data_IF_885385063106
#
_entry.id   IF_885385063106
#
_cell.length_a   1.000
_cell.length_b   1.000
_cell.length_c   1.000
_cell.angle_alpha   90.00
_cell.angle_beta   90.00
_cell.angle_gamma   90.00
#
_symmetry.space_group_name_H-M   'P 1'
#
loop_
_entity.id
_entity.type
_entity.pdbx_description
1 polymer ?
#
# COMPACT_ATOMS: atom_id res chain seq x y z
N UNK A 1 5.23 -7.85 -13.15
CA UNK A 1 5.05 -6.97 -13.74
C UNK A 1 6.35 -5.62 -13.48
N UNK A 2 6.71 -4.74 -14.42
CA UNK A 2 7.25 -3.63 -14.39
C UNK A 2 7.61 -2.50 -13.13
N UNK A 3 6.79 -2.79 -12.27
CA UNK A 3 5.32 -1.83 -11.39
C UNK A 3 6.99 -0.71 -11.02
N UNK A 4 5.85 0.80 -10.81
CA UNK A 4 6.76 1.53 -10.49
C UNK A 4 5.79 2.46 -8.99
N UNK A 5 5.49 1.54 -8.73
CA UNK A 5 4.88 1.94 -7.09
C UNK A 5 4.98 0.84 -6.27
N UNK A 6 5.32 0.58 -5.10
CA UNK A 6 5.70 -0.29 -4.21
C UNK A 6 4.32 -0.76 -3.76
N UNK A 7 3.39 -1.42 -4.85
CA UNK A 7 1.76 -1.79 -4.27
C UNK A 7 1.65 -2.74 -3.36
N UNK A 8 2.51 -3.68 -3.40
CA UNK A 8 2.63 -4.92 -1.86
C UNK A 8 2.56 -3.69 -0.57
N UNK A 9 3.04 -3.10 -0.03
CA UNK A 9 3.11 -1.77 1.06
C UNK A 9 1.89 -0.73 1.08
N UNK A 10 1.66 -0.16 -0.53
CA UNK A 10 0.47 0.96 -0.17
C UNK A 10 -0.66 -0.13 -0.33
N UNK A 11 -0.85 -1.58 -1.29
CA UNK A 11 -2.29 -1.67 -0.79
C UNK A 11 -2.72 -3.04 0.27
N UNK A 12 -1.56 -3.39 0.35
CA UNK A 12 -1.56 -4.36 0.72
C UNK A 12 -2.05 -5.77 0.00
N UNK A 13 -1.83 -7.37 0.77
CA UNK A 13 -2.34 -8.61 0.08
C UNK A 13 -3.26 -9.66 1.17
N UNK A 14 -4.43 -10.11 0.62
CA UNK A 14 -4.91 -10.61 1.36
C UNK A 14 -4.87 -11.81 1.18
N UNK A 15 -4.50 -12.96 1.64
CA UNK A 15 -4.82 -14.46 0.70
C UNK A 15 -4.83 -15.42 1.97
N UNK A 16 -5.44 -16.94 1.26
CA UNK A 16 -5.19 -17.56 2.09
C UNK A 16 -4.32 -18.98 1.22
N UNK A 17 -3.69 -19.35 1.90
CA UNK A 17 -2.62 -20.59 0.92
C UNK A 17 -2.26 -21.62 1.99
N UNK A 18 -2.04 -22.92 1.35
CA UNK A 18 -1.86 -23.97 1.90
C UNK A 18 -0.16 -23.76 2.90
N UNK A 19 -0.21 -23.67 4.32
CA UNK A 19 -0.03 -23.80 5.02
C UNK A 19 0.00 -22.05 5.82
N UNK A 20 -0.65 -21.31 5.57
CA UNK A 20 -0.77 -20.13 6.00
C UNK A 20 -1.40 -18.70 5.42
N UNK A 21 -2.12 -17.68 6.42
CA UNK A 21 -2.68 -17.22 5.67
C UNK A 21 -1.97 -15.81 5.72
N UNK A 22 -1.98 -14.74 4.46
CA UNK A 22 -1.00 -13.73 4.19
C UNK A 22 -2.32 -12.64 4.80
N UNK A 23 -2.76 -11.86 5.69
CA UNK A 23 -3.28 -10.84 5.72
C UNK A 23 -2.30 -9.75 6.39
N UNK A 24 -1.42 -8.95 5.03
CA UNK A 24 -0.40 -7.95 5.01
C UNK A 24 -0.84 -6.21 5.29
N UNK A 25 -0.81 -5.82 6.48
CA UNK A 25 -1.07 -4.95 7.09
C UNK A 25 -1.41 -4.10 5.89
N UNK A 26 -2.72 -3.57 5.71
CA UNK A 26 -3.24 -2.84 4.70
C UNK A 26 -2.84 -1.26 4.94
N UNK A 27 -2.74 -0.77 3.54
CA UNK A 27 -2.38 0.26 3.12
C UNK A 27 -1.48 1.31 4.30
N UNK A 28 -0.15 1.77 3.44
CA UNK A 28 0.40 2.75 3.77
C UNK A 28 0.50 3.63 2.63
N UNK A 29 0.28 4.86 3.43
CA UNK A 29 -0.02 6.32 2.61
C UNK A 29 1.19 6.29 1.55
N UNK A 30 0.80 6.30 0.19
CA UNK A 30 2.48 6.11 -1.31
C UNK A 30 3.44 7.44 -0.87
N UNK A 31 2.64 8.59 -0.56
CA UNK A 31 3.05 9.46 0.27
C UNK A 31 4.69 8.92 0.90
N UNK A 32 4.22 8.27 2.36
CA UNK A 32 5.41 7.60 3.18
C UNK A 32 5.56 6.53 3.06
N UNK A 33 5.51 5.83 1.91
CA UNK A 33 5.59 4.47 1.15
C UNK A 33 7.00 4.69 0.19
N UNK A 34 6.71 5.89 -0.81
CA UNK A 34 7.91 6.56 -1.25
C UNK A 34 9.16 7.67 -0.51
N UNK A 35 8.61 8.08 0.38
CA UNK A 35 9.17 8.17 1.34
C UNK A 35 10.74 7.67 2.10
N UNK A 36 10.14 6.40 2.94
CA UNK A 36 10.69 5.32 2.88
C UNK A 36 11.04 4.13 2.02
N UNK A 37 11.07 4.58 1.00
CA UNK A 37 11.92 3.99 -0.02
C UNK A 37 13.48 4.59 -0.72
N UNK A 38 12.78 6.17 -0.77
CA UNK A 38 14.15 7.05 -0.92
C UNK A 38 15.02 7.05 0.24
N UNK A 39 14.83 7.17 1.30
CA UNK A 39 15.44 6.53 2.71
C UNK A 39 16.12 5.42 2.84
N UNK A 40 15.17 4.16 2.26
CA UNK A 40 16.42 3.26 2.17
C UNK A 40 17.27 3.17 1.51
N UNK A 41 17.59 3.46 0.39
CA UNK A 41 18.18 3.92 -1.01
C UNK A 41 19.29 4.73 -0.76
N UNK A 42 18.68 5.93 0.14
CA UNK A 42 19.99 6.59 1.02
C UNK A 42 20.78 5.71 1.92
N UNK A 43 20.12 5.18 2.95
CA UNK A 43 20.79 4.71 4.03
C UNK A 43 20.65 3.06 3.98
N UNK A 44 21.31 2.35 3.12
CA UNK A 44 21.61 1.34 3.27
C UNK A 44 21.45 0.03 4.19
N UNK A 45 21.98 0.69 5.68
CA UNK A 45 22.20 -0.15 6.92
C UNK A 45 20.74 0.62 7.94
N UNK A 46 20.13 1.37 7.45
CA UNK A 46 18.49 1.63 7.89
C UNK A 46 18.01 0.54 8.74
N UNK A 47 17.60 0.63 9.96
CA UNK A 47 16.69 -0.42 10.69
C UNK A 47 15.09 -0.47 10.62
N UNK A 48 14.49 -1.11 10.59
CA UNK A 48 13.11 -1.44 10.80
C UNK A 48 12.61 -0.30 11.44
N UNK A 49 13.70 0.13 12.39
CA UNK A 49 12.94 1.18 13.52
C UNK A 49 13.17 2.64 13.12
N UNK A 50 13.82 2.64 11.94
CA UNK A 50 14.35 4.38 11.35
C UNK A 50 13.14 4.15 10.57
N UNK A 51 12.99 2.81 9.44
CA UNK A 51 11.59 2.76 8.56
C UNK A 51 10.19 3.57 9.57
N UNK A 52 10.19 3.00 10.37
CA UNK A 52 8.72 3.38 11.32
C UNK A 52 9.12 4.62 11.53
N UNK A 53 10.20 4.97 11.76
CA UNK A 53 9.67 7.11 11.79
C UNK A 53 9.01 7.54 10.75
N UNK A 54 9.34 6.94 9.34
CA UNK A 54 8.30 7.86 8.32
C UNK A 54 6.97 6.94 7.75
N UNK A 55 7.25 5.44 7.94
CA UNK A 55 5.93 4.78 8.18
C UNK A 55 5.58 4.56 9.83
N UNK A 56 4.66 5.39 10.07
CA UNK A 56 4.20 5.53 11.53
C UNK A 56 3.03 4.40 11.67
N UNK A 57 2.16 3.56 10.73
CA UNK A 57 1.24 2.98 11.09
C UNK A 57 0.71 2.42 9.48
N UNK A 58 -0.68 1.63 9.97
CA UNK A 58 -1.54 1.44 8.04
C UNK A 58 -2.30 2.40 8.38
N UNK A 59 -2.94 2.79 7.52
CA UNK A 59 -3.63 3.74 6.68
C UNK A 59 -5.09 3.45 6.34
N UNK A 60 -5.81 3.01 6.60
CA UNK A 60 -7.15 1.86 6.38
C UNK A 60 -7.73 3.28 5.67
N UNK A 61 -8.19 2.73 4.08
CA UNK A 61 -9.51 3.79 3.33
C UNK A 61 -10.75 3.83 4.22
N UNK A 62 -11.10 2.81 5.29
CA UNK A 62 -12.62 3.75 6.01
C UNK A 62 -11.53 4.55 7.16
N UNK A 63 -10.58 4.98 7.64
CA UNK A 63 -10.34 5.48 8.10
C UNK A 63 -9.72 4.80 9.84
N UNK A 64 -10.47 5.42 10.67
CA UNK A 64 -10.11 4.89 12.24
C UNK A 64 -8.63 5.43 12.69
N UNK A 65 -8.36 5.01 14.06
CA UNK A 65 -7.61 5.11 14.89
C UNK A 65 -6.41 3.67 15.16
N UNK A 66 -5.60 3.73 14.62
CA UNK A 66 -4.59 2.45 14.27
C UNK A 66 -4.00 2.43 15.89
N UNK A 67 -3.82 1.95 16.69
CA UNK A 67 -3.31 1.87 17.82
C UNK A 67 -2.01 0.94 17.73
N UNK A 68 -0.93 1.94 17.81
CA UNK A 68 0.46 1.32 17.60
C UNK A 68 1.31 1.05 19.22
N UNK A 69 0.57 -0.49 19.17
CA UNK A 69 1.34 -1.30 20.18
C UNK A 69 2.48 -2.11 19.74
N UNK A 70 3.36 -2.13 21.19
CA UNK A 70 4.72 -3.09 20.63
C UNK A 70 4.11 -4.40 20.01
N UNK A 71 2.70 -5.10 19.66
CA UNK A 71 2.56 -5.99 19.39
C UNK A 71 2.42 -5.88 17.53
N UNK A 72 1.71 -4.70 17.42
CA UNK A 72 1.78 -3.90 16.07
C UNK A 72 3.36 -3.54 15.24
N UNK A 73 3.79 -2.88 16.30
CA UNK A 73 5.67 -2.46 16.14
C UNK A 73 6.37 -4.25 15.29
N UNK A 74 6.13 -5.20 16.22
CA UNK A 74 6.16 -6.30 16.09
C UNK A 74 6.40 -7.06 14.55
N UNK A 75 5.08 -6.46 14.12
CA UNK A 75 4.25 -7.11 12.83
C UNK A 75 5.11 -6.31 11.79
N UNK A 76 5.63 -5.22 12.10
CA UNK A 76 6.51 -4.59 10.94
C UNK A 76 7.97 -4.80 10.78
N UNK A 77 8.65 -4.95 11.86
CA UNK A 77 10.11 -5.51 12.55
C UNK A 77 10.01 -6.85 12.24
N UNK A 78 9.58 -8.20 12.47
CA UNK A 78 9.84 -9.58 12.19
C UNK A 78 8.45 -10.15 11.39
N UNK A 79 7.31 -9.13 10.62
CA UNK A 79 6.60 -9.47 10.00
C UNK A 79 5.25 -10.56 10.70
N UNK A 80 5.14 -10.56 11.94
CA UNK A 80 4.02 -11.24 12.46
C UNK A 80 3.70 -10.25 14.13
N UNK A 81 2.86 -10.02 13.54
CA UNK A 81 2.13 -9.09 14.61
C UNK A 81 0.36 -8.91 15.02
N UNK A 82 -0.10 -7.80 15.51
CA UNK A 82 -1.56 -7.39 15.49
C UNK A 82 -1.17 -6.04 15.93
N UNK A 83 -2.32 -5.28 14.63
CA UNK A 83 -2.92 -4.01 15.71
C UNK A 83 -4.16 -3.56 15.55
N UNK A 84 -4.14 -3.22 16.86
CA UNK A 84 -6.40 -2.58 17.32
C UNK A 84 -6.42 -1.61 16.62
N UNK A 85 -7.64 -1.46 15.84
CA UNK A 85 -8.22 -0.34 15.41
C UNK A 85 -9.43 0.06 15.86
N UNK A 86 -9.61 0.95 16.36
CA UNK A 86 -10.38 1.68 16.76
C UNK A 86 -11.42 2.90 15.95
N UNK A 87 -12.56 2.80 16.31
CA UNK A 87 -13.45 3.72 15.60
C UNK A 87 -13.27 5.12 15.86
N UNK A 88 -13.46 6.31 15.01
CA UNK A 88 -13.62 7.72 15.72
C UNK A 88 -14.91 7.68 16.15
N UNK A 89 -15.01 8.01 17.04
CA UNK A 89 -16.17 9.00 17.82
C UNK A 89 -15.83 10.30 18.80
N UNK A 90 -16.92 10.90 18.99
CA UNK A 90 -16.90 11.95 19.19
C UNK A 90 -17.89 12.02 20.56
N UNK A 91 -17.65 12.40 21.40
CA UNK A 91 -18.61 12.68 22.81
C UNK A 91 -18.70 14.25 22.44
N UNK A 92 -20.52 14.44 22.96
CA UNK A 92 -21.39 15.64 23.12
C UNK A 92 -21.87 15.43 24.05
N UNK A 93 -21.23 15.74 25.13
CA UNK A 93 -21.89 16.54 26.91
C UNK A 93 -23.29 16.78 26.29
N UNK A 94 -23.37 18.03 26.03
CA UNK A 94 -24.65 19.39 26.19
C UNK A 94 -25.47 18.36 25.43
N UNK A 95 -25.54 17.88 24.31
CA UNK A 95 -26.88 16.57 23.57
C UNK A 95 -26.96 15.66 24.00
N UNK A 96 -25.70 15.07 25.19
CA UNK A 96 -25.62 13.89 25.86
C UNK A 96 -25.46 12.57 24.58
N UNK A 97 -24.63 12.64 23.36
CA UNK A 97 -24.62 11.99 22.01
C UNK A 97 -23.62 11.86 22.36
N UNK A 98 -23.06 10.33 21.68
CA UNK A 98 -21.20 9.61 20.59
C UNK A 98 -22.00 9.62 19.56
N UNK A 99 -21.60 10.18 18.54
CA UNK A 99 -21.11 10.54 17.10
C UNK A 99 -20.07 9.73 17.18
N UNK A 100 -20.20 8.57 15.97
CA UNK A 100 -19.35 7.56 15.31
C UNK A 100 -18.83 8.55 14.10
N UNK A 101 -18.04 8.64 13.55
CA UNK A 101 -17.06 8.86 12.39
C UNK A 101 -16.91 8.74 11.26
N UNK A 102 -16.04 7.53 11.85
CA UNK A 102 -14.92 6.70 11.36
C UNK A 102 -15.30 5.01 12.05
N UNK A 103 -15.07 4.39 11.04
CA UNK A 103 -15.22 2.53 11.51
C UNK A 103 -14.02 1.69 10.83
N UNK A 104 -13.73 0.84 11.78
CA UNK A 104 -12.64 -0.10 11.41
C UNK A 104 -13.21 -0.32 10.67
N UNK A 105 -11.61 -1.01 9.48
CA UNK A 105 -11.53 -1.49 8.14
C UNK A 105 -12.27 -3.04 7.85
N UNK A 106 -13.00 -3.17 6.87
CA UNK A 106 -13.76 -3.99 6.29
C UNK A 106 -14.62 -4.56 7.60
N UNK A 107 -15.49 -3.97 8.49
CA UNK A 107 -16.37 -3.73 9.22
C UNK A 107 -18.00 -3.20 8.18
N UNK A 108 -18.81 -4.15 8.31
CA UNK A 108 -20.45 -3.69 8.17
C UNK A 108 -20.98 -3.02 9.03
N UNK A 109 -21.56 -1.86 8.72
CA UNK A 109 -22.23 -0.88 9.56
C UNK A 109 -23.40 -1.86 10.14
N UNK A 110 -24.35 -2.32 9.48
CA UNK A 110 -25.66 -3.21 9.76
C UNK A 110 -25.15 -3.54 11.10
N UNK A 111 -24.40 -4.88 11.08
CA UNK A 111 -23.88 -5.62 11.72
C UNK A 111 -23.26 -5.18 12.85
N UNK A 112 -22.45 -3.93 12.99
CA UNK A 112 -21.81 -2.74 14.11
C UNK A 112 -23.08 -2.17 15.04
N UNK A 113 -24.40 -1.88 14.30
CA UNK A 113 -25.81 -1.46 15.03
C UNK A 113 -26.25 -2.40 15.42
N UNK A 114 -26.52 -3.61 14.83
CA UNK A 114 -26.82 -5.36 15.70
C UNK A 114 -26.06 -5.49 16.80
N UNK A 115 -24.87 -5.35 16.31
CA UNK A 115 -23.85 -5.74 17.45
C UNK A 115 -23.90 -4.41 18.89
N UNK A 116 -24.02 -3.55 18.92
CA UNK A 116 -24.58 -2.65 19.91
C UNK A 116 -26.03 -2.38 20.53
N UNK A 117 -26.87 -2.92 20.16
CA UNK A 117 -28.34 -3.60 19.85
C UNK A 117 -28.36 -4.54 21.28
N UNK A 118 -27.39 -5.34 20.86
CA UNK A 118 -27.07 -6.82 21.36
C UNK A 118 -26.52 -6.49 22.65
N UNK A 119 -26.24 -5.92 22.77
CA UNK A 119 -25.03 -5.20 23.98
C UNK A 119 -25.78 -4.24 25.08
N UNK A 120 -26.84 -3.76 24.49
CA UNK A 120 -28.01 -3.07 25.13
C UNK A 120 -28.42 -4.26 26.19
N UNK A 121 -29.40 -4.91 24.86
CA UNK A 121 -30.22 -6.34 25.08
C UNK A 121 -29.39 -7.29 26.65
N UNK A 122 -28.16 -6.97 26.40
CA UNK A 122 -27.46 -7.89 27.11
C UNK A 122 -27.30 -7.54 28.82
N UNK A 123 -27.86 -5.97 29.14
CA UNK A 123 -27.63 -5.24 30.14
C UNK A 123 -26.41 -5.22 30.56
N UNK A 124 -25.43 -5.05 29.17
CA UNK A 124 -23.81 -4.77 29.38
C UNK A 124 -23.98 -3.02 29.36
N UNK A 125 -24.59 -2.62 28.83
CA UNK A 125 -24.44 -1.17 29.14
C UNK A 125 -26.17 -0.69 28.98
N UNK A 126 -27.13 -0.03 29.77
CA UNK A 126 -28.83 0.29 30.07
C UNK A 126 -28.28 1.87 30.13
N UNK A 127 -27.41 2.57 29.72
CA UNK A 127 -27.02 4.09 29.56
C UNK A 127 -27.77 4.43 28.26
N UNK A 128 -27.67 3.50 27.12
CA UNK A 128 -27.75 4.34 25.85
C UNK A 128 -29.42 4.28 25.75
N UNK A 129 -29.94 5.27 25.31
CA UNK A 129 -31.51 5.67 24.93
C UNK A 129 -32.19 5.14 23.43
N UNK A 130 -31.26 5.56 22.57
CA UNK A 130 -31.52 4.96 20.91
C UNK A 130 -30.00 5.03 19.98
N UNK A 131 -30.36 4.57 18.93
CA UNK A 131 -29.22 4.25 17.86
C UNK A 131 -29.85 4.77 16.37
N UNK A 132 -29.09 5.61 15.98
CA UNK A 132 -29.26 6.42 14.80
C UNK A 132 -28.21 6.07 13.54
N UNK A 133 -28.53 5.88 12.49
CA UNK A 133 -27.90 5.81 11.44
C UNK A 133 -28.21 7.11 10.86
N UNK A 134 -26.98 7.99 10.77
CA UNK A 134 -27.46 9.06 10.05
C UNK A 134 -26.58 9.54 8.44
N UNK A 135 -25.96 8.15 8.06
CA UNK A 135 -24.68 8.15 6.84
C UNK A 135 -25.55 9.07 6.20
N UNK A 136 -24.48 9.34 5.08
CA UNK A 136 -25.17 10.25 4.09
C UNK A 136 -23.65 9.92 2.76
N UNK A 137 -23.80 10.66 1.33
CA UNK A 137 -23.28 10.90 0.58
C UNK A 137 -21.68 11.16 1.29
N UNK A 138 -21.69 11.88 2.08
CA UNK A 138 -20.31 13.21 2.65
C UNK A 138 -19.76 12.14 3.90
N UNK A 139 -20.48 10.91 4.42
CA UNK A 139 -19.81 10.07 5.10
C UNK A 139 -20.46 9.16 6.21
N UNK A 140 -19.90 8.23 6.93
CA UNK A 140 -20.35 7.77 8.26
C UNK A 140 -20.85 8.37 9.08
N UNK A 141 -21.65 8.64 9.59
CA UNK A 141 -22.18 9.20 11.03
C UNK A 141 -23.68 8.61 11.82
N UNK A 142 -22.93 7.62 12.61
CA UNK A 142 -24.04 7.00 13.79
C UNK A 142 -24.09 7.50 14.94
N UNK A 143 -25.48 8.04 15.78
CA UNK A 143 -25.41 8.46 16.36
C UNK A 143 -25.93 7.80 17.51
N UNK A 144 -25.98 8.09 18.90
CA UNK A 144 -26.14 6.96 19.90
C UNK A 144 -26.25 7.94 21.05
N UNK A 145 -27.94 8.07 21.03
CA UNK A 145 -28.13 9.08 22.64
C UNK A 145 -27.82 8.07 23.50
N UNK A 146 -27.43 8.78 24.57
CA UNK A 146 -27.50 8.52 25.69
C UNK A 146 -28.83 9.07 26.89
N UNK A 147 -28.31 8.02 27.72
CA UNK A 147 -29.44 8.26 28.99
C UNK A 147 -29.12 9.83 29.64
N UNK A 148 -30.35 10.50 30.11
CA UNK A 148 -29.89 11.84 31.39
C UNK A 148 -28.72 11.05 32.22
N UNK A 149 -27.64 11.82 32.48
CA UNK A 149 -26.54 11.53 33.88
C UNK A 149 -25.94 10.16 33.48
N UNK A 150 -26.02 9.99 32.36
CA UNK A 150 -24.69 8.40 31.47
C UNK A 150 -23.42 9.22 31.15
N UNK A 151 -22.40 8.84 31.65
CA UNK A 151 -21.24 9.33 31.10
C UNK A 151 -20.71 8.96 30.04
N UNK A 152 -20.44 9.93 29.00
CA UNK A 152 -20.29 9.45 27.16
C UNK A 152 -19.04 8.36 27.35
N UNK A 153 -17.88 8.37 28.29
CA UNK A 153 -16.57 8.11 28.46
C UNK A 153 -17.06 6.84 28.46
N UNK A 154 -17.60 6.32 29.85
CA UNK A 154 -17.89 5.18 30.45
C UNK A 154 -18.63 4.12 29.25
N UNK A 155 -19.64 4.35 28.71
CA UNK A 155 -20.81 3.89 27.40
C UNK A 155 -19.40 3.83 26.52
N UNK A 156 -19.04 4.67 25.60
CA UNK A 156 -17.84 4.24 24.55
C UNK A 156 -16.93 3.51 25.15
N UNK A 157 -16.15 3.71 26.15
CA UNK A 157 -15.21 2.45 26.96
C UNK A 157 -15.76 1.30 26.78
N UNK A 158 -17.11 1.17 27.09
CA UNK A 158 -17.87 -0.14 27.01
C UNK A 158 -17.99 -0.59 25.69
N UNK A 159 -18.59 0.31 24.81
CA UNK A 159 -18.70 -0.19 23.56
C UNK A 159 -17.34 -0.73 22.86
N UNK A 160 -15.94 0.07 23.10
CA UNK A 160 -15.26 -0.72 22.08
C UNK A 160 -14.44 -2.10 22.91
N UNK A 161 -14.82 -1.96 23.59
CA UNK A 161 -14.64 -3.65 24.90
C UNK A 161 -15.60 -4.33 24.16
N UNK A 162 -16.55 -4.36 23.75
CA UNK A 162 -17.95 -5.16 23.68
C UNK A 162 -18.69 -5.38 22.59
N UNK A 163 -18.44 -4.35 21.38
CA UNK A 163 -18.59 -4.25 20.06
C UNK A 163 -17.31 -4.51 19.27
N UNK A 164 -17.41 -4.58 17.80
CA UNK A 164 -16.53 -4.19 16.77
C UNK A 164 -16.04 -3.05 16.84
N UNK A 165 -16.40 -1.80 17.22
CA UNK A 165 -15.95 -0.14 17.52
C UNK A 165 -14.58 -0.33 17.31
N UNK A 166 -13.73 -1.42 18.61
CA UNK A 166 -12.83 -1.95 18.41
C UNK A 166 -12.24 -3.14 17.87
N UNK A 167 -11.10 -3.23 16.62
CA UNK A 167 -11.02 -4.79 16.10
C UNK A 167 -9.82 -5.06 16.07
N UNK A 168 -9.17 -6.29 16.52
CA UNK A 168 -7.63 -6.53 16.08
C UNK A 168 -7.65 -7.08 14.97
N UNK A 169 -6.56 -6.51 14.14
CA UNK A 169 -6.10 -7.37 12.72
C UNK A 169 -4.78 -7.71 13.08
N UNK A 170 -4.66 -8.88 12.27
CA UNK A 170 -3.18 -9.96 12.33
C UNK A 170 -2.63 -8.72 11.06
N UNK A 171 -1.51 -8.77 11.83
CA UNK A 171 -0.40 -8.20 10.78
C UNK A 171 0.56 -9.80 10.55
N UNK A 172 0.22 -10.06 9.11
CA UNK A 172 1.27 -11.43 8.45
C UNK A 172 2.08 -11.21 7.42
N UNK A 173 2.93 -10.68 7.50
CA UNK A 173 3.85 -9.98 6.45
C UNK A 173 4.71 -11.83 5.41
N UNK A 174 3.73 -12.56 5.10
CA UNK A 174 4.31 -13.23 4.22
C UNK A 174 4.17 -12.83 2.45
N UNK A 175 5.28 -13.17 2.09
CA UNK A 175 5.51 -13.20 0.32
C UNK A 175 6.37 -13.96 0.03
N UNK A 176 6.18 -14.46 -1.54
CA UNK A 176 6.69 -15.14 -2.11
C UNK A 176 8.27 -14.69 -3.10
N UNK A 177 9.63 -15.16 -2.40
CA UNK A 177 10.51 -14.45 -2.99
C UNK A 177 11.45 -14.94 -3.63
N UNK A 178 11.71 -14.75 -5.09
CA UNK A 178 12.82 -16.11 -5.51
C UNK A 178 12.01 -17.55 -5.48
N UNK A 179 10.46 -17.60 -5.48
CA UNK A 179 9.62 -18.98 -5.33
C UNK A 179 9.94 -19.60 -4.39
N UNK A 180 10.21 -18.98 -3.53
CA UNK A 180 10.38 -19.51 -1.55
C UNK A 180 8.97 -18.61 -0.71
N UNK A 181 8.32 -18.99 -0.28
CA UNK A 181 7.90 -18.40 0.96
C UNK A 181 8.24 -17.58 1.86
N UNK A 182 8.79 -16.66 2.50
CA UNK A 182 9.26 -15.82 3.01
C UNK A 182 8.29 -15.10 4.08
N UNK A 183 9.19 -14.81 5.37
CA UNK A 183 8.35 -13.94 6.71
C UNK A 183 9.10 -12.78 5.99
N UNK A 184 8.31 -11.38 6.35
CA UNK A 184 9.38 -10.26 5.42
C UNK A 184 9.31 -8.90 6.79
N UNK A 185 10.29 -8.44 6.78
CA UNK A 185 10.00 -7.33 7.87
C UNK A 185 10.08 -6.07 6.79
N UNK A 186 9.44 -4.97 7.36
CA UNK A 186 9.47 -4.00 6.52
C UNK A 186 10.55 -3.07 5.25
N UNK A 187 11.54 -4.17 5.92
CA UNK A 187 13.22 -3.34 5.28
C UNK A 187 13.06 -4.25 4.17
N UNK A 188 13.08 -5.84 4.65
CA UNK A 188 13.09 -6.48 3.37
C UNK A 188 11.97 -6.45 2.26
N UNK A 189 11.09 -6.29 2.59
CA UNK A 189 9.62 -5.63 1.50
C UNK A 189 10.42 -4.34 0.83
N UNK A 190 11.07 -3.33 1.47
CA UNK A 190 11.32 -2.58 0.71
C UNK A 190 12.87 -2.16 -0.13
N UNK A 191 13.94 -3.19 0.13
CA UNK A 191 14.66 -3.87 -0.49
C UNK A 191 14.18 -4.79 -1.48
N UNK A 192 13.20 -5.89 -1.69
CA UNK A 192 12.96 -6.59 -2.89
C UNK A 192 11.84 -5.12 -3.41
N UNK A 193 11.58 -4.25 -3.25
CA UNK A 193 10.66 -3.56 -4.35
C UNK A 193 12.05 -2.81 -4.80
N UNK A 194 13.28 -2.52 -4.23
CA UNK A 194 14.23 -1.07 -4.75
C UNK A 194 14.88 -2.32 -5.91
N UNK A 195 14.93 -3.59 -5.20
CA UNK A 195 16.14 -4.79 -6.33
C UNK A 195 15.20 -5.12 -7.72
N UNK A 196 13.96 -4.72 -7.71
CA UNK A 196 13.20 -5.19 -8.83
C UNK A 196 12.97 -4.04 -9.41
N UNK A 197 12.97 -2.91 -8.81
CA UNK A 197 13.08 -1.83 -9.67
C UNK A 197 14.20 -1.30 -10.30
N UNK A 198 15.44 -1.62 -9.81
CA UNK A 198 16.72 -1.74 -10.05
C UNK A 198 17.35 -2.36 -11.70
N UNK A 199 16.57 -4.10 -11.46
CA UNK A 199 16.51 -4.75 -12.84
C UNK A 199 16.09 -4.47 -13.84
N UNK A 200 14.35 -4.07 -13.42
CA UNK A 200 13.65 -3.74 -14.43
C UNK A 200 14.34 -1.65 -15.42
N UNK A 201 14.74 -1.04 -14.42
CA UNK A 201 15.64 0.35 -15.08
C UNK A 201 16.74 -0.15 -15.69
N UNK A 202 17.49 -0.94 -15.37
CA UNK A 202 18.67 -1.90 -16.12
C UNK A 202 18.47 -2.34 -17.41
N UNK A 203 17.47 -3.41 -17.33
CA UNK A 203 17.12 -4.07 -18.88
C UNK A 203 16.82 -2.95 -19.52
N UNK A 204 15.70 -2.25 -19.26
CA UNK A 204 15.19 -0.82 -19.90
C UNK A 204 16.23 -0.04 -20.84
N UNK A 205 17.06 0.39 -19.94
CA UNK A 205 18.24 1.25 -20.16
C UNK A 205 19.17 0.67 -21.40
N UNK A 206 19.79 -0.65 -21.05
CA UNK A 206 20.48 -1.49 -22.15
C UNK A 206 19.79 -1.63 -23.12
N UNK A 207 18.39 -2.26 -23.17
CA UNK A 207 17.41 -1.38 -24.26
C UNK A 207 17.47 -0.21 -25.27
N UNK A 208 17.58 0.60 -24.64
CA UNK A 208 17.65 1.82 -25.04
C UNK A 208 18.98 1.98 -25.61
N UNK A 209 20.20 2.09 -25.10
CA UNK A 209 21.17 1.58 -25.50
C UNK A 209 21.87 1.15 -26.88
N UNK A 210 21.20 0.06 -26.49
CA UNK A 210 20.86 -0.86 -28.11
C UNK A 210 20.26 -0.47 -29.28
N UNK A 211 19.44 0.02 -28.65
CA UNK A 211 18.30 0.70 -30.19
C UNK A 211 19.32 1.85 -30.85
N UNK A 212 19.32 2.88 -29.65
CA UNK A 212 19.86 4.14 -30.00
C UNK A 212 21.43 3.65 -30.85
N UNK A 213 22.13 2.80 -30.39
CA UNK A 213 23.50 2.12 -31.26
C UNK A 213 23.76 1.81 -32.29
N UNK A 214 22.04 0.94 -32.71
CA UNK A 214 21.85 0.00 -34.12
C UNK A 214 21.34 1.76 -35.03
N UNK A 215 20.88 2.55 -34.08
CA UNK A 215 20.05 3.91 -35.22
C UNK A 215 21.84 4.38 -35.60
N UNK A 216 22.40 4.72 -34.21
CA UNK A 216 23.68 5.79 -34.59
C UNK A 216 24.73 4.78 -35.94
N UNK A 217 24.79 3.63 -35.95
CA UNK A 217 25.54 2.89 -37.22
C UNK A 217 24.75 3.50 -38.33
N UNK A 218 23.67 3.07 -38.77
CA UNK A 218 22.53 3.75 -39.95
C UNK A 218 22.83 5.02 -40.26
N UNK A 219 23.41 5.92 -39.06
CA UNK A 219 23.44 7.49 -39.12
C UNK A 219 24.79 7.57 -39.27
N UNK A 220 25.70 6.75 -39.68
CA UNK A 220 26.96 6.97 -39.53
C UNK A 220 27.34 6.95 -40.95
N UNK A 221 26.93 5.12 -41.32
CA UNK A 221 26.88 4.75 -42.63
C UNK A 221 26.09 5.98 -43.49
N UNK A 222 24.89 6.67 -43.35
CA UNK A 222 24.38 7.67 -44.46
C UNK A 222 25.42 9.20 -44.26
N UNK A 223 25.87 9.54 -43.17
CA UNK A 223 27.17 10.49 -43.49
C UNK A 223 28.52 10.65 -44.37
N UNK A 224 28.99 8.89 -44.52
CA UNK A 224 29.83 8.82 -45.25
C UNK A 224 29.01 8.36 -46.29
N UNK A 225 28.46 7.95 -46.64
CA UNK A 225 27.29 7.94 -47.99
C UNK A 225 27.06 9.51 -48.51
N UNK A 226 27.13 10.47 -47.91
CA UNK A 226 26.54 11.73 -48.19
C UNK A 226 27.72 12.49 -48.29
N UNK A 227 28.68 12.40 -47.53
CA UNK A 227 30.38 12.96 -48.48
C UNK A 227 30.52 12.71 -49.57
N UNK A 228 30.55 11.03 -49.95
CA UNK A 228 30.89 10.56 -50.63
C UNK A 228 29.61 10.44 -52.36
N UNK A 229 29.06 11.14 -52.09
CA UNK A 229 27.93 11.13 -52.87
C UNK A 229 28.08 11.00 -54.52
N UNK A 230 28.60 11.35 -54.87
CA UNK A 230 28.88 11.48 -56.51
C UNK A 230 29.86 9.67 -56.79
N UNK A 231 30.71 9.24 -56.25
CA UNK A 231 31.30 8.08 -56.14
C UNK A 231 30.26 6.84 -55.49
N UNK A 232 29.42 7.06 -54.40
CA UNK A 232 28.56 6.13 -54.24
C UNK A 232 27.24 5.65 -55.56
N UNK A 233 27.13 7.24 -55.69
CA UNK A 233 26.05 7.23 -57.43
C UNK A 233 26.97 6.34 -58.73
N UNK A 234 28.07 7.02 -58.68
CA UNK A 234 28.64 6.12 -59.66
C UNK A 234 29.01 5.08 -59.49
N UNK A 235 29.07 4.30 -58.64
CA UNK A 235 29.54 2.96 -58.04
C UNK A 235 28.09 1.70 -58.18
N UNK A 236 27.12 2.74 -57.87
CA UNK A 236 25.84 2.18 -58.08
C UNK A 236 25.26 1.93 -59.37
N UNK A 237 25.57 2.87 -60.61
CA UNK A 237 25.25 2.81 -61.64
C UNK A 237 26.18 1.80 -62.92
N UNK A 238 27.28 1.63 -62.23
CA UNK A 238 28.07 0.91 -62.86
C UNK A 238 27.70 -0.51 -62.09
N UNK A 239 26.66 -1.07 -61.62
CA UNK A 239 26.44 -2.49 -60.69
C UNK A 239 25.26 -3.19 -61.35
N UNK A 240 25.39 -4.24 -61.77
CA UNK A 240 24.03 -4.92 -62.74
C UNK A 240 23.56 -5.22 -61.93
N UNK A 241 23.35 -5.53 -60.77
CA UNK A 241 22.47 -5.73 -59.42
C UNK A 241 22.59 -5.59 -58.15
N UNK A 242 21.32 -5.25 -57.54
CA UNK A 242 21.77 -4.49 -56.27
C UNK A 242 22.23 -5.38 -55.04
N UNK A 243 22.65 -6.71 -55.51
CA UNK A 243 23.39 -7.22 -54.51
C UNK A 243 24.33 -7.19 -54.79
N UNK A 244 25.29 -6.59 -55.79
CA UNK A 244 26.26 -6.86 -56.37
C UNK A 244 26.75 -5.75 -55.75
N UNK A 245 25.78 -4.33 -55.79
CA UNK A 245 26.32 -2.71 -55.72
C UNK A 245 26.64 -2.67 -54.40
N UNK A 246 25.87 -3.85 -52.93
CA UNK A 246 25.78 -4.19 -51.49
C UNK A 246 27.08 -4.42 -51.39
N UNK A 247 27.61 -5.46 -51.80
CA UNK A 247 28.80 -5.79 -51.59
C UNK A 247 30.06 -5.25 -52.09
N UNK A 248 29.90 -4.08 -52.68
CA UNK A 248 30.92 -2.99 -52.99
C UNK A 248 30.95 -1.84 -52.42
N UNK A 249 30.21 -1.36 -51.84
CA UNK A 249 29.86 -0.25 -50.96
C UNK A 249 30.64 -1.05 -49.30
#
# INVERSE_FOLDING_TARGET
MPSKIPNLLVNGATGIAVGGGNKHSPSTTLGRVCEAVIYRIKNKESTPEDILKIIKGPDFPTGGIAVMSANALNGYKYGRGQVSVKAKAEIDDELHKIIITEIPYNLNKSSLIEGIVNIVKDKKTEDIKDIRDETDKSGIRIVIDLKNGASGESVLNTLYRHTQLQTTMPIINLAVIDTALKNLNIVDMLDAFINHRREVILRRSKYEREVAANRLHIVEGLLIAITNIDDVIKLIKSSDEVSGARKKL
#
